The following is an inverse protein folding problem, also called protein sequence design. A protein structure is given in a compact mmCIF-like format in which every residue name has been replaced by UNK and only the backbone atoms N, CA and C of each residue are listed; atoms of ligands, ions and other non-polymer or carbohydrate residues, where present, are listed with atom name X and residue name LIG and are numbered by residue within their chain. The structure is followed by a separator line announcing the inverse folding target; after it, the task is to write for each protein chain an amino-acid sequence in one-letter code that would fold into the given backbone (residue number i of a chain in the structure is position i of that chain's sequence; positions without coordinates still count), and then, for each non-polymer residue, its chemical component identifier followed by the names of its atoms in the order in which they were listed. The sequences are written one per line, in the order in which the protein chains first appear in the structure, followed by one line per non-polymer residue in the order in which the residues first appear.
data_IF_255767578912
#
_entry.id   IF_255767578912
#
_cell.length_a   1.000
_cell.length_b   1.000
_cell.length_c   1.000
_cell.angle_alpha   90.00
_cell.angle_beta   90.00
_cell.angle_gamma   90.00
#
_symmetry.space_group_name_H-M   'P 1'
#
loop_
_entity.id
_entity.type
_entity.pdbx_description
1 polymer ?
#
# COMPACT_ATOMS: atom_id res chain seq x y z
N UNK A 1 -13.72 3.08 20.36
CA UNK A 1 -12.11 3.73 19.76
C UNK A 1 -12.54 4.99 18.83
N UNK A 2 -12.30 5.74 18.80
CA UNK A 2 -12.58 6.93 18.27
C UNK A 2 -12.62 7.22 16.48
N UNK A 3 -13.99 7.59 16.17
CA UNK A 3 -14.01 7.57 14.75
C UNK A 3 -13.14 8.87 14.47
N UNK A 4 -11.90 8.17 13.73
CA UNK A 4 -11.19 8.81 12.87
C UNK A 4 -11.73 9.38 11.45
N UNK A 5 -11.99 10.54 11.32
CA UNK A 5 -12.31 11.17 9.74
C UNK A 5 -11.79 10.66 8.42
N UNK A 6 -11.88 10.08 7.56
CA UNK A 6 -11.55 9.25 6.69
C UNK A 6 -10.51 10.28 5.44
N UNK A 7 -10.30 11.49 6.09
CA UNK A 7 -9.67 13.11 5.64
C UNK A 7 -8.49 12.86 5.73
N UNK A 8 -8.71 12.42 7.34
CA UNK A 8 -7.28 12.02 8.05
C UNK A 8 -6.60 10.89 7.87
N UNK A 9 -7.16 10.04 7.53
CA UNK A 9 -6.40 8.91 6.96
C UNK A 9 -5.72 9.09 5.37
N UNK A 10 -6.41 9.88 4.63
CA UNK A 10 -5.91 10.22 3.18
C UNK A 10 -4.74 11.28 3.17
N UNK A 11 -5.07 12.45 4.13
CA UNK A 11 -3.69 13.11 4.28
C UNK A 11 -2.70 12.32 4.98
N UNK A 12 -2.83 11.34 6.18
CA UNK A 12 -1.44 10.79 6.91
C UNK A 12 -1.02 9.51 5.22
N UNK A 13 -1.67 9.16 4.59
CA UNK A 13 -1.12 7.86 3.51
C UNK A 13 -0.23 8.85 2.22
N UNK A 14 -1.04 10.13 2.29
CA UNK A 14 -0.35 10.89 1.11
C UNK A 14 0.84 11.23 1.81
N UNK A 15 1.38 11.98 2.61
CA UNK A 15 2.16 12.17 3.29
C UNK A 15 3.29 11.02 3.76
N UNK A 16 2.99 9.91 3.83
CA UNK A 16 4.09 8.74 4.20
C UNK A 16 4.42 8.65 2.58
N UNK A 17 3.17 8.71 1.40
CA UNK A 17 3.97 8.57 0.07
C UNK A 17 5.07 9.75 -0.52
N UNK A 18 4.56 10.70 -0.09
CA UNK A 18 5.70 12.01 -0.30
C UNK A 18 6.66 11.72 0.24
N UNK A 19 6.92 11.48 1.70
CA UNK A 19 8.06 11.02 2.52
C UNK A 19 9.00 10.25 1.56
N UNK A 20 8.36 9.07 1.24
CA UNK A 20 9.56 8.31 1.05
C UNK A 20 9.73 8.33 -0.70
N UNK A 21 8.82 9.32 -1.39
CA UNK A 21 9.73 10.35 -2.66
C UNK A 21 11.00 11.39 -2.61
N UNK A 22 10.41 11.52 -1.31
CA UNK A 22 11.32 13.11 -0.48
C UNK A 22 12.71 12.25 -0.50
N UNK A 23 12.81 11.29 0.16
CA UNK A 23 13.45 10.80 0.94
C UNK A 23 15.08 10.13 0.11
N UNK A 24 14.33 9.82 -1.05
CA UNK A 24 15.07 9.11 -2.64
C UNK A 24 15.35 10.24 -2.93
N UNK A 25 15.01 11.43 -2.85
CA UNK A 25 15.84 12.43 -3.37
C UNK A 25 17.19 13.41 -2.88
N UNK A 26 18.42 13.44 -3.75
CA UNK A 26 19.51 13.78 -3.26
C UNK A 26 20.00 15.03 -2.35
N UNK A 27 18.79 15.57 -1.72
CA UNK A 27 18.82 16.85 -0.65
C UNK A 27 18.63 15.92 0.56
N UNK A 28 19.03 14.91 0.73
CA UNK A 28 19.04 14.23 1.87
C UNK A 28 20.23 12.84 2.21
N UNK A 29 20.38 12.94 0.70
CA UNK A 29 21.47 11.87 0.67
C UNK A 29 22.71 11.84 -0.09
N UNK A 30 23.85 12.50 0.39
CA UNK A 30 25.24 13.12 0.23
C UNK A 30 25.94 12.12 -0.36
N UNK A 31 25.37 10.91 -0.32
CA UNK A 31 26.38 9.60 -0.75
C UNK A 31 26.03 9.13 -1.99
N UNK A 32 24.52 9.01 -2.76
CA UNK A 32 24.38 8.64 -3.61
C UNK A 32 24.41 9.54 -4.73
N UNK A 33 25.38 9.56 -5.42
CA UNK A 33 25.80 9.37 -7.07
C UNK A 33 25.10 10.64 -8.10
N UNK A 34 26.08 11.48 -8.40
CA UNK A 34 25.76 12.43 -9.69
C UNK A 34 24.87 11.94 -10.78
N UNK A 35 24.43 11.01 -11.03
CA UNK A 35 23.38 10.35 -11.78
C UNK A 35 21.63 10.09 -11.56
N UNK A 36 21.12 10.97 -10.20
CA UNK A 36 19.68 11.26 -10.20
C UNK A 36 19.20 11.76 -10.90
N UNK A 37 18.26 10.70 -11.29
CA UNK A 37 17.06 11.06 -12.39
C UNK A 37 15.90 10.17 -11.67
N UNK A 38 15.16 11.41 -10.98
CA UNK A 38 13.56 11.56 -10.46
C UNK A 38 13.20 11.05 -11.54
N UNK A 39 12.51 10.81 -12.48
CA UNK A 39 11.77 10.01 -13.59
C UNK A 39 12.22 8.65 -13.68
N UNK A 40 13.71 8.15 -13.38
CA UNK A 40 14.50 7.05 -13.86
C UNK A 40 13.32 5.27 -13.28
N UNK A 41 13.55 4.73 -13.96
CA UNK A 41 12.41 3.26 -13.79
C UNK A 41 13.08 2.64 -12.26
N UNK A 42 14.49 2.80 -12.35
CA UNK A 42 15.14 2.14 -10.74
C UNK A 42 14.71 3.02 -9.64
N UNK A 43 14.73 4.49 -9.87
CA UNK A 43 13.91 5.23 -8.45
C UNK A 43 12.70 5.23 -8.28
N UNK A 44 11.95 4.51 -8.94
CA UNK A 44 10.43 4.14 -8.95
C UNK A 44 10.46 2.83 -8.37
N UNK A 45 11.22 2.16 -8.98
CA UNK A 45 11.45 0.65 -7.80
C UNK A 45 11.72 0.72 -6.39
N UNK A 46 13.10 1.13 -6.29
CA UNK A 46 13.27 1.58 -5.08
C UNK A 46 12.59 2.22 -3.61
N UNK A 47 11.73 3.55 -4.56
CA UNK A 47 10.36 3.70 -3.40
C UNK A 47 9.22 3.18 -3.64
N UNK A 48 8.85 2.00 -4.55
CA UNK A 48 8.06 0.81 -4.37
C UNK A 48 8.65 -0.32 -3.06
N UNK A 49 9.62 -0.42 -3.70
CA UNK A 49 10.38 -1.30 -2.12
C UNK A 49 10.20 -0.83 -0.84
N UNK A 50 10.60 0.27 -1.18
CA UNK A 50 10.70 1.20 0.27
C UNK A 50 9.46 1.21 1.24
N UNK A 51 8.06 1.81 0.42
CA UNK A 51 6.54 1.45 0.79
C UNK A 51 6.06 0.38 1.09
N UNK A 52 6.31 -1.07 0.39
CA UNK A 52 5.91 -2.46 0.47
C UNK A 52 6.74 -2.66 2.16
N UNK A 53 7.82 -1.95 2.60
CA UNK A 53 8.41 -2.39 3.68
C UNK A 53 7.99 -1.57 4.83
N UNK A 54 7.44 -0.44 4.37
CA UNK A 54 6.86 0.53 5.57
C UNK A 54 5.72 -0.30 5.88
N UNK A 55 4.78 -0.43 4.48
CA UNK A 55 3.24 -1.20 4.57
C UNK A 55 3.71 -2.55 5.46
N UNK A 56 4.15 -3.46 4.70
CA UNK A 56 4.76 -4.79 5.69
C UNK A 56 4.77 -4.68 7.31
N UNK A 57 5.58 -3.83 7.80
CA UNK A 57 5.45 -3.71 9.43
C UNK A 57 4.17 -3.10 10.27
N UNK A 58 3.24 -2.10 9.13
CA UNK A 58 1.96 -2.37 9.48
C UNK A 58 1.31 -2.90 9.44
N UNK A 59 1.18 -3.52 8.43
CA UNK A 59 0.30 -5.40 8.50
C UNK A 59 0.56 -5.75 9.44
N UNK A 60 1.68 -6.04 9.78
CA UNK A 60 2.11 -7.29 11.26
C UNK A 60 1.26 -6.41 12.40
N UNK A 61 1.68 -5.72 12.65
CA UNK A 61 1.00 -4.51 13.99
C UNK A 61 -0.30 -4.20 13.67
N UNK A 62 -1.28 -4.09 12.57
CA UNK A 62 -2.78 -4.19 12.41
C UNK A 62 -2.90 -5.50 12.57
N UNK A 63 -2.28 -6.22 12.29
CA UNK A 63 -3.40 -7.97 12.34
C UNK A 63 -3.10 -8.40 13.85
N UNK A 64 -2.04 -8.16 14.23
CA UNK A 64 -1.36 -8.56 15.74
C UNK A 64 -2.68 -8.28 16.68
N UNK A 65 -3.13 -6.81 16.39
CA UNK A 65 -4.49 -6.06 17.06
C UNK A 65 -5.52 -6.79 16.73
N UNK A 66 -6.06 -7.03 15.23
CA UNK A 66 -7.19 -7.47 14.85
C UNK A 66 -7.33 -8.97 15.74
N UNK A 67 -6.33 -9.37 15.61
CA UNK A 67 -6.33 -10.79 16.30
C UNK A 67 -5.94 -11.69 17.27
N UNK A 68 -6.07 -10.56 18.31
CA UNK A 68 -5.92 -10.50 19.84
C UNK A 68 -6.70 -11.00 20.74
N UNK A 69 -8.42 -11.37 19.93
CA UNK A 69 -9.31 -11.62 20.45
C UNK A 69 -10.06 -13.19 19.84
N UNK A 70 -9.00 -13.76 18.54
CA UNK A 70 -9.26 -14.88 17.73
C UNK A 70 -8.43 -15.94 17.76
N UNK A 71 -8.82 -17.08 17.72
CA UNK A 71 -8.56 -18.23 17.47
C UNK A 71 -7.02 -18.43 16.50
N UNK A 72 -6.67 -19.23 16.54
CA UNK A 72 -5.40 -19.46 15.06
C UNK A 72 -6.28 -19.91 14.09
N UNK A 73 -6.07 -18.88 12.93
CA UNK A 73 -6.21 -19.72 11.64
C UNK A 73 -5.66 -20.48 10.88
N UNK A 74 -6.39 -21.37 10.23
CA UNK A 74 -5.30 -23.12 9.99
C UNK A 74 -5.60 -22.81 8.71
N UNK A 75 -6.81 -22.23 8.08
CA UNK A 75 -7.05 -22.64 6.83
C UNK A 75 -6.61 -21.39 6.04
N UNK A 76 -6.06 -21.42 4.27
CA UNK A 76 -6.17 -20.50 3.72
C UNK A 76 -7.12 -19.72 3.49
N UNK A 77 -8.37 -20.57 3.43
CA UNK A 77 -9.74 -19.63 2.94
C UNK A 77 -9.84 -19.01 3.94
N UNK A 78 -10.27 -19.54 4.89
CA UNK A 78 -10.58 -18.49 6.12
C UNK A 78 -9.73 -17.66 6.48
N UNK A 79 -8.42 -17.70 5.95
CA UNK A 79 -7.21 -16.53 6.13
C UNK A 79 -7.78 -15.25 5.07
N UNK A 80 -8.24 -16.38 3.81
CA UNK A 80 -8.40 -14.40 2.61
C UNK A 80 -10.07 -14.12 2.80
N UNK A 81 -10.64 -14.94 3.60
CA UNK A 81 -12.46 -14.44 3.90
C UNK A 81 -11.78 -13.02 5.21
N UNK A 82 -10.74 -13.30 6.27
CA UNK A 82 -10.40 -12.48 6.94
C UNK A 82 -9.68 -11.26 6.58
N UNK A 83 -9.05 -11.33 5.32
CA UNK A 83 -8.15 -10.14 4.65
C UNK A 83 -9.59 -9.74 3.97
N UNK A 84 -10.49 -10.26 3.13
CA UNK A 84 -11.24 -9.70 2.67
C UNK A 84 -12.51 -9.12 3.41
N UNK A 85 -12.90 -9.61 4.72
CA UNK A 85 -13.79 -8.69 5.31
C UNK A 85 -13.53 -7.86 6.78
N UNK A 86 -12.39 -8.36 7.53
CA UNK A 86 -11.84 -7.82 8.66
C UNK A 86 -11.01 -6.95 8.31
N UNK A 87 -9.78 -6.97 7.36
CA UNK A 87 -8.81 -5.96 7.22
C UNK A 87 -8.84 -5.25 6.18
N UNK A 88 -10.02 -6.05 5.31
CA UNK A 88 -10.45 -4.57 4.23
C UNK A 88 -11.13 -3.77 4.55
N UNK A 89 -12.23 -3.82 5.48
CA UNK A 89 -13.19 -3.21 6.68
C UNK A 89 -12.52 -2.28 7.61
N UNK A 90 -10.95 -2.76 7.87
CA UNK A 90 -10.42 -1.90 8.82
C UNK A 90 -9.42 -0.82 8.03
N UNK A 91 -9.38 -1.18 7.11
CA UNK A 91 -8.29 -0.42 6.19
C UNK A 91 -9.27 0.82 5.37
N UNK A 92 -10.55 0.13 4.81
CA UNK A 92 -11.40 1.01 3.65
C UNK A 92 -12.41 1.12 4.24
N UNK A 93 -12.78 0.76 5.25
CA UNK A 93 -14.09 0.94 5.89
C UNK A 93 -15.61 0.08 4.92
N UNK A 94 -14.82 -0.49 4.39
CA UNK A 94 -15.99 -1.62 3.38
C UNK A 94 -14.91 -3.12 3.57
N UNK A 95 -15.88 -3.98 2.74
CA UNK A 95 -15.40 -5.55 2.61
C UNK A 95 -14.67 -5.07 0.65
N UNK A 96 -14.17 -6.07 0.73
CA UNK A 96 -13.37 -6.17 -0.55
C UNK A 96 -14.73 -7.09 -1.74
N UNK A 97 -15.06 -6.27 -2.70
CA UNK A 97 -15.55 -6.65 -3.60
C UNK A 97 -15.68 -7.83 -3.99
N UNK A 98 -14.57 -8.76 -4.28
CA UNK A 98 -14.21 -10.14 -4.67
C UNK A 98 -13.11 -10.98 -4.42
N UNK A 99 -13.19 -12.12 -4.35
CA UNK A 99 -12.38 -13.23 -3.94
C UNK A 99 -12.29 -14.29 -4.79
N UNK A 100 -11.23 -13.94 -5.95
CA UNK A 100 -11.16 -15.25 -6.91
C UNK A 100 -10.25 -15.80 -5.54
N UNK A 101 -9.94 -18.20 -6.33
CA UNK A 101 -9.21 -18.81 -5.92
C UNK A 101 -9.07 -19.97 -6.78
N UNK A 102 -7.81 -20.24 -7.41
CA UNK A 102 -7.92 -21.07 -7.93
C UNK A 102 -7.26 -22.46 -6.96
N UNK A 103 -7.15 -23.79 -6.93
CA UNK A 103 -6.46 -25.20 -6.52
C UNK A 103 -5.16 -24.88 -6.19
N UNK A 104 -4.49 -23.77 -6.40
CA UNK A 104 -2.99 -23.70 -6.60
C UNK A 104 -2.49 -22.70 -5.88
N UNK A 105 -3.37 -22.42 -4.94
CA UNK A 105 -2.99 -21.49 -3.70
C UNK A 105 -2.68 -19.57 -4.10
N UNK A 106 -3.57 -19.73 -5.60
CA UNK A 106 -3.41 -17.97 -5.87
C UNK A 106 -4.86 -17.35 -5.71
N UNK A 107 -4.67 -16.36 -4.72
CA UNK A 107 -6.06 -15.80 -4.75
C UNK A 107 -6.10 -14.17 -5.30
N UNK A 108 -6.92 -13.07 -6.08
CA UNK A 108 -7.27 -12.24 -6.55
C UNK A 108 -8.08 -11.35 -5.74
N UNK A 109 -8.06 -10.21 -4.99
CA UNK A 109 -8.76 -9.57 -4.60
C UNK A 109 -9.23 -8.68 -5.22
N UNK A 110 -11.03 -8.45 -5.19
CA UNK A 110 -10.77 -7.23 -6.45
C UNK A 110 -11.21 -6.53 -5.58
N UNK A 111 -10.95 -4.47 -5.50
CA UNK A 111 -11.37 -3.80 -4.93
C UNK A 111 -12.07 -2.80 -5.84
N UNK A 112 -13.15 -1.87 -5.09
CA UNK A 112 -13.60 -0.99 -5.84
C UNK A 112 -13.68 0.63 -4.87
N UNK A 113 -13.29 1.67 -5.18
CA UNK A 113 -13.21 2.73 -4.45
C UNK A 113 -12.27 3.30 -3.33
N UNK A 114 -11.08 2.51 -3.95
CA UNK A 114 -10.20 2.57 -2.47
C UNK A 114 -9.36 4.15 -2.00
N UNK A 115 -10.07 4.74 -1.20
CA UNK A 115 -10.67 6.34 -0.79
C UNK A 115 -9.14 6.80 -0.39
N UNK A 116 -8.11 5.69 -0.48
CA UNK A 116 -7.02 6.35 0.18
C UNK A 116 -6.14 6.83 -0.86
N UNK A 117 -6.75 6.62 -2.41
CA UNK A 117 -6.36 6.97 -3.53
C UNK A 117 -7.21 8.28 -4.33
N UNK A 118 -8.24 8.90 -3.22
CA UNK A 118 -8.67 9.73 -3.63
C UNK A 118 -8.09 11.21 -3.62
N UNK A 119 -8.32 12.09 -4.44
CA UNK A 119 -7.92 13.26 -4.39
C UNK A 119 -6.48 13.74 -5.05
N UNK A 120 -5.37 12.29 -5.43
CA UNK A 120 -4.30 12.06 -6.00
C UNK A 120 -4.06 13.93 -6.75
N UNK A 121 -5.03 14.18 -7.63
CA UNK A 121 -4.46 15.60 -8.39
C UNK A 121 -4.45 16.36 -7.79
N UNK A 122 -4.92 16.78 -6.54
CA UNK A 122 -5.11 18.30 -5.09
C UNK A 122 -3.56 17.80 -5.18
N UNK A 123 -3.03 16.92 -4.45
CA UNK A 123 -1.60 17.03 -4.05
C UNK A 123 -0.27 16.92 -5.26
N UNK A 124 -1.00 16.96 -6.68
CA UNK A 124 0.13 16.73 -7.52
C UNK A 124 0.40 18.34 -7.70
N UNK A 125 -0.48 19.30 -7.64
CA UNK A 125 -0.26 20.56 -8.16
C UNK A 125 0.17 21.68 -7.07
N UNK A 126 0.22 21.08 -5.52
CA UNK A 126 0.70 22.27 -4.95
C UNK A 126 2.71 22.14 -4.86
N UNK A 127 2.98 23.03 -5.35
CA UNK A 127 4.09 23.99 -5.45
C UNK A 127 5.81 23.29 -6.04
N UNK A 128 5.84 24.36 -6.85
CA UNK A 128 7.49 24.84 -7.14
C UNK A 128 8.27 23.73 -8.24
N UNK A 129 8.08 23.83 -9.50
CA UNK A 129 8.92 24.17 -10.68
C UNK A 129 10.04 24.41 -11.22
N UNK A 130 10.77 23.19 -10.20
CA UNK A 130 12.16 22.22 -11.08
C UNK A 130 12.13 21.09 -10.56
N UNK A 131 11.06 20.24 -10.11
CA UNK A 131 11.92 18.72 -10.52
C UNK A 131 10.53 18.21 -11.14
N UNK A 132 10.82 17.25 -12.13
CA UNK A 132 9.70 16.39 -12.68
C UNK A 132 9.11 15.63 -12.04
N UNK A 133 7.65 15.74 -11.28
CA UNK A 133 6.85 14.75 -9.96
C UNK A 133 6.76 13.68 -10.84
N UNK A 134 6.56 12.55 -10.06
CA UNK A 134 6.13 11.20 -10.85
C UNK A 134 4.35 11.86 -11.37
N UNK A 135 4.09 10.53 -12.73
CA UNK A 135 2.90 10.62 -13.05
C UNK A 135 1.80 10.12 -11.90
N UNK A 136 0.89 10.31 -12.26
CA UNK A 136 -0.63 9.98 -11.56
C UNK A 136 -0.53 8.43 -11.35
N UNK A 137 0.12 7.64 -12.62
CA UNK A 137 -0.32 6.38 -12.57
C UNK A 137 1.36 5.73 -11.72
N UNK A 138 2.00 6.35 -11.95
CA UNK A 138 3.61 6.14 -11.03
C UNK A 138 2.76 6.49 -9.44
N UNK A 139 2.42 7.60 -9.00
CA UNK A 139 1.64 8.08 -8.00
C UNK A 139 0.53 6.06 -7.39
N UNK A 140 -0.50 6.09 -8.57
CA UNK A 140 -1.50 4.78 -8.14
C UNK A 140 0.17 3.71 -7.90
N UNK A 141 1.10 3.26 -8.50
CA UNK A 141 1.55 2.33 -8.28
C UNK A 141 2.53 2.41 -6.86
N UNK A 142 2.50 3.03 -6.34
CA UNK A 142 3.11 3.65 -5.06
C UNK A 142 2.07 3.81 -4.32
N UNK A 143 1.00 3.73 -4.14
CA UNK A 143 0.24 3.62 -3.12
C UNK A 143 -0.10 1.91 -3.23
N UNK A 144 -0.32 0.76 -4.13
CA UNK A 144 -0.65 0.03 -4.67
C UNK A 144 0.29 -0.90 -4.15
N UNK A 145 2.10 -0.52 -3.33
CA UNK A 145 3.10 -1.20 -3.42
C UNK A 145 3.13 -0.92 -1.84
N UNK A 146 2.28 -0.40 -1.23
CA UNK A 146 2.17 0.12 0.33
C UNK A 146 0.81 -0.74 0.80
N UNK A 147 -0.13 -0.96 0.11
CA UNK A 147 -1.74 -1.06 0.37
C UNK A 147 -0.77 -2.72 0.09
N UNK A 148 -0.02 -3.61 -1.00
CA UNK A 148 0.74 -4.90 -1.02
C UNK A 148 1.45 -5.22 0.25
N UNK A 149 2.34 -4.13 0.20
CA UNK A 149 2.77 -4.55 1.51
C UNK A 149 2.34 -4.89 3.10
N UNK A 150 1.34 -3.90 3.32
CA UNK A 150 0.24 -4.08 4.83
C UNK A 150 -0.21 -5.62 4.60
N UNK A 151 -0.70 -5.81 3.11
CA UNK A 151 -1.16 -7.82 3.08
C UNK A 151 0.19 -8.21 3.08
N UNK A 152 0.91 -8.66 2.76
CA UNK A 152 2.28 -9.31 3.01
C UNK A 152 2.59 -9.60 4.45
N UNK A 153 2.59 -8.09 4.94
CA UNK A 153 2.94 -8.59 6.56
C UNK A 153 1.48 -9.06 7.47
N UNK A 154 0.72 -8.93 6.52
CA UNK A 154 -0.78 -9.55 7.54
C UNK A 154 -0.84 -10.64 7.44
N UNK A 155 -0.66 -10.95 5.89
CA UNK A 155 -0.66 -12.33 5.28
C UNK A 155 0.93 -13.39 6.44
N UNK A 156 2.02 -12.19 7.14
CA UNK A 156 2.84 -12.90 7.04
C UNK A 156 2.40 -13.70 8.78
N UNK A 157 1.79 -12.48 9.01
CA UNK A 157 1.01 -12.30 11.24
C UNK A 157 0.31 -13.49 11.27
N UNK A 158 -0.67 -13.97 9.88
CA UNK A 158 -1.37 -14.96 10.09
C UNK A 158 -0.84 -16.25 10.03
N UNK A 159 0.43 -16.38 9.51
CA UNK A 159 1.01 -17.91 9.16
C UNK A 159 1.01 -17.93 7.75
N UNK A 160 0.74 -17.36 6.93
CA UNK A 160 0.90 -17.56 5.07
C UNK A 160 1.62 -16.57 4.60
N UNK A 161 2.95 -16.58 4.97
CA UNK A 161 3.70 -15.60 3.90
C UNK A 161 3.50 -16.52 2.40
N UNK A 162 3.43 -15.17 1.45
CA UNK A 162 3.63 -15.09 0.27
C UNK A 162 3.84 -14.39 -0.82
N UNK A 163 3.90 -13.50 -1.42
CA UNK A 163 4.08 -12.76 -2.75
C UNK A 163 3.13 -12.03 -2.91
N UNK A 164 3.15 -10.45 -3.03
CA UNK A 164 1.32 -10.19 -3.21
C UNK A 164 1.84 -8.90 -4.14
N UNK A 165 0.96 -8.80 -5.04
CA UNK A 165 1.19 -7.58 -6.32
C UNK A 165 -0.33 -7.55 -6.33
N UNK A 166 -0.13 -5.36 -6.79
CA UNK A 166 -1.13 -4.65 -6.80
C UNK A 166 -1.22 -4.37 -8.23
N UNK A 167 -2.19 -4.01 -8.84
CA UNK A 167 -2.41 -3.98 -10.37
C UNK A 167 -3.49 -2.76 -10.24
N UNK A 168 -3.46 -1.29 -11.19
CA UNK A 168 -4.84 -0.96 -11.38
C UNK A 168 -5.48 -1.15 -12.33
N UNK A 169 -6.57 -1.63 -13.03
CA UNK A 169 -7.24 -2.31 -14.11
C UNK A 169 -7.29 -1.31 -15.18
N UNK A 170 -7.07 0.66 -14.62
CA UNK A 170 -6.96 1.94 -15.66
C UNK A 170 -5.33 2.03 -16.21
N UNK A 171 -4.34 1.18 -15.54
CA UNK A 171 -3.01 1.22 -15.68
C UNK A 171 -2.53 0.40 -17.20
N UNK A 172 -3.25 0.03 -17.40
CA UNK A 172 -3.21 -1.66 -18.93
C UNK A 172 -3.47 -0.36 -20.42
#
# INVERSE_FOLDING_TARGET
MGEVSKRSHVILIHEIVKYHISRITPETNHLLSDNYDPSSQDTHSSINESLEDHGYDLGLKIVSRLTLSMGPIHDPNKCMVFICRQLWTYLFGKQAKRLQSNSQGIYVVFSEDLYWMDNLEFNYSTRNNSTEKPSIETYRQFYLSFISGVLKGSLKSLGFPCSVFGEDENIC
#
